data_IF_782824429736
#
_entry.id   IF_782824429736
#
_cell.length_a   1.000
_cell.length_b   1.000
_cell.length_c   1.000
_cell.angle_alpha   90.00
_cell.angle_beta   90.00
_cell.angle_gamma   90.00
#
_symmetry.space_group_name_H-M   'P 1'
#
loop_
_entity.id
_entity.type
_entity.pdbx_description
1 polymer ?
#
# COMPACT_ATOMS: atom_id res chain seq x y z
N UNK A 1 -11.51 9.49 -11.98
CA UNK A 1 -10.59 8.19 -11.63
C UNK A 1 -10.21 8.72 -10.12
N UNK A 2 -9.90 8.42 -8.67
CA UNK A 2 -9.66 8.78 -7.86
C UNK A 2 -8.10 7.99 -7.36
N UNK A 3 -7.35 9.25 -6.68
CA UNK A 3 -6.08 8.93 -6.10
C UNK A 3 -5.89 9.09 -4.88
N UNK A 4 -5.79 8.56 -4.11
CA UNK A 4 -4.99 8.76 -2.64
C UNK A 4 -3.54 8.47 -2.84
N UNK A 5 -3.08 9.26 -1.83
CA UNK A 5 -1.73 9.33 -1.95
C UNK A 5 -1.75 9.59 -0.27
N UNK A 6 -1.23 9.06 0.86
CA UNK A 6 -0.70 9.36 2.21
C UNK A 6 0.38 8.07 2.15
N UNK A 7 0.59 8.26 3.65
CA UNK A 7 1.78 7.06 4.70
C UNK A 7 0.91 5.76 4.61
N UNK A 8 1.78 4.98 4.82
CA UNK A 8 0.99 3.59 5.00
C UNK A 8 -0.26 3.73 6.00
N UNK A 9 0.17 4.22 7.07
CA UNK A 9 -0.62 4.20 8.67
C UNK A 9 -1.55 5.40 8.15
N UNK A 10 -1.86 6.35 7.80
CA UNK A 10 -3.21 7.26 7.24
C UNK A 10 -3.83 6.65 6.22
N UNK A 11 -3.30 5.44 5.05
CA UNK A 11 -4.45 4.74 4.62
C UNK A 11 -5.09 3.67 4.98
N UNK A 12 -4.37 3.00 6.26
CA UNK A 12 -4.68 1.84 6.93
C UNK A 12 -6.23 2.63 7.84
N UNK A 13 -5.94 3.50 8.69
CA UNK A 13 -6.73 4.39 9.64
C UNK A 13 -8.13 4.69 8.84
N UNK A 14 -8.24 5.47 7.28
CA UNK A 14 -8.97 5.53 6.40
C UNK A 14 -10.16 4.55 5.52
N UNK A 15 -9.00 3.07 5.70
CA UNK A 15 -9.95 2.04 5.16
C UNK A 15 -10.66 1.66 6.42
N UNK A 16 -9.78 1.38 7.86
CA UNK A 16 -10.64 1.01 9.10
C UNK A 16 -12.07 1.85 9.47
N UNK A 17 -12.05 3.23 9.24
CA UNK A 17 -13.31 4.11 9.45
C UNK A 17 -14.03 4.01 8.33
N UNK A 18 -13.68 3.08 7.43
CA UNK A 18 -14.53 3.10 6.14
C UNK A 18 -15.00 4.11 5.21
N UNK A 19 -14.11 5.32 5.25
CA UNK A 19 -13.96 6.13 4.26
C UNK A 19 -13.07 5.81 3.31
N UNK A 20 -12.08 5.12 3.28
CA UNK A 20 -11.51 4.68 1.95
C UNK A 20 -12.35 3.34 1.49
N UNK A 21 -12.50 2.79 0.08
CA UNK A 21 -12.69 1.18 -0.10
C UNK A 21 -11.46 1.04 -0.82
N UNK A 22 -11.61 -0.30 -0.71
CA UNK A 22 -10.50 -0.92 -1.78
C UNK A 22 -11.09 -1.43 -3.08
N UNK A 23 -12.36 -1.84 -3.22
CA UNK A 23 -13.07 -2.73 -3.73
C UNK A 23 -12.85 -2.79 -5.31
N UNK A 24 -12.91 -1.43 -5.62
CA UNK A 24 -12.67 -0.84 -7.38
C UNK A 24 -10.99 -0.69 -7.27
N UNK A 25 -10.33 -1.08 -5.92
CA UNK A 25 -8.82 -0.35 -6.59
C UNK A 25 -8.35 -1.11 -7.53
N UNK A 26 -7.91 -0.30 -8.57
CA UNK A 26 -6.92 -1.06 -9.71
C UNK A 26 -5.23 -1.07 -9.63
N UNK A 27 -4.75 -0.05 -8.86
CA UNK A 27 -3.19 -0.11 -8.57
C UNK A 27 -3.05 0.58 -7.19
N UNK A 28 -2.35 0.15 -6.79
CA UNK A 28 -1.31 0.00 -5.51
C UNK A 28 0.29 0.31 -6.21
N UNK A 29 0.72 1.87 -5.84
CA UNK A 29 2.17 1.93 -5.98
C UNK A 29 2.60 2.56 -4.53
N UNK A 30 4.01 1.97 -4.71
CA UNK A 30 4.48 1.68 -3.17
C UNK A 30 6.01 2.83 -3.69
N UNK A 31 6.28 3.54 -3.29
CA UNK A 31 7.44 4.93 -3.50
C UNK A 31 8.54 4.18 -2.78
N UNK A 32 9.46 3.91 -3.03
CA UNK A 32 10.97 3.13 -2.54
C UNK A 32 11.82 3.81 -2.93
N UNK A 33 11.72 5.37 -3.98
CA UNK A 33 12.93 5.78 -4.28
C UNK A 33 13.73 6.70 -3.07
N UNK A 34 12.86 6.67 -2.39
CA UNK A 34 13.00 7.78 -1.08
C UNK A 34 14.59 6.77 -0.29
N UNK A 35 15.79 7.45 0.10
CA UNK A 35 16.65 6.95 0.51
C UNK A 35 17.07 7.98 1.92
N UNK A 36 16.96 7.22 2.98
CA UNK A 36 17.62 8.28 4.51
C UNK A 36 19.44 8.09 3.74
N UNK A 37 19.75 8.80 4.97
CA UNK A 37 21.48 9.39 5.10
C UNK A 37 21.81 8.00 5.40
N UNK A 38 21.25 6.79 5.45
CA UNK A 38 22.12 5.46 5.32
C UNK A 38 21.87 4.77 4.67
N UNK A 39 21.12 5.16 3.20
CA UNK A 39 20.65 4.63 2.54
C UNK A 39 19.63 3.74 2.68
N UNK A 40 18.99 3.92 3.33
CA UNK A 40 17.91 2.66 3.88
C UNK A 40 16.40 2.93 3.28
N UNK A 41 16.19 2.52 2.45
CA UNK A 41 15.02 2.45 1.87
C UNK A 41 13.51 2.47 3.12
N UNK A 42 11.95 2.44 2.44
CA UNK A 42 10.83 2.43 2.82
C UNK A 42 10.62 0.87 3.35
N UNK A 43 11.21 0.01 3.00
CA UNK A 43 11.43 -1.38 3.24
C UNK A 43 12.56 -2.03 4.61
N UNK A 44 13.32 -0.98 5.42
CA UNK A 44 14.67 -1.64 5.71
C UNK A 44 14.49 -0.80 7.17
N UNK A 45 13.43 0.28 7.05
CA UNK A 45 13.12 0.83 8.21
C UNK A 45 12.19 0.19 8.88
N UNK A 46 12.31 -0.66 10.01
CA UNK A 46 11.05 -0.90 10.66
C UNK A 46 10.01 -0.17 10.84
N UNK A 47 10.08 0.50 11.22
CA UNK A 47 8.81 1.91 11.45
C UNK A 47 7.65 1.91 10.34
N UNK A 48 8.25 1.88 9.03
CA UNK A 48 7.92 2.01 7.89
C UNK A 48 7.34 0.72 7.16
N UNK A 49 8.63 -0.48 7.44
CA UNK A 49 7.99 -1.63 7.16
C UNK A 49 6.62 -1.93 7.81
N UNK A 50 6.57 -1.91 8.78
CA UNK A 50 5.47 -3.01 9.39
C UNK A 50 3.84 -2.29 8.80
N UNK A 51 3.84 -0.90 9.46
CA UNK A 51 2.38 -0.68 8.04
C UNK A 51 2.20 -0.42 7.05
N UNK A 52 3.55 -0.71 6.27
CA UNK A 52 3.66 -1.18 4.73
C UNK A 52 2.82 -2.43 4.58
N UNK A 53 3.30 -3.26 5.64
CA UNK A 53 2.91 -5.06 5.18
C UNK A 53 1.94 -5.07 5.52
N UNK A 54 1.23 -4.64 6.82
CA UNK A 54 0.41 -4.37 7.22
C UNK A 54 -1.01 -4.34 6.38
N UNK A 55 -0.86 -3.12 5.16
CA UNK A 55 -1.50 -2.32 4.34
C UNK A 55 -1.36 -3.61 2.90
N UNK A 56 -0.10 -4.49 2.86
CA UNK A 56 -0.18 -5.32 1.80
C UNK A 56 -0.48 -6.59 1.96
N UNK A 57 -0.86 -6.81 3.20
CA UNK A 57 -1.69 -8.38 3.77
C UNK A 57 -2.81 -7.92 4.31
N UNK A 58 -3.41 -6.90 4.09
CA UNK A 58 -4.90 -6.66 4.24
C UNK A 58 -5.48 -7.68 3.72
N UNK A 59 -6.61 -8.29 4.27
CA UNK A 59 -7.69 -9.32 3.39
C UNK A 59 -8.61 -8.54 2.45
N UNK A 60 -8.45 -8.97 1.66
CA UNK A 60 -9.24 -8.39 0.18
C UNK A 60 -8.14 -7.63 -0.57
N UNK A 61 -7.08 -7.44 -0.55
CA UNK A 61 -6.39 -7.35 -1.13
C UNK A 61 -5.07 -7.99 -1.81
N UNK A 62 -4.50 -8.70 -0.07
CA UNK A 62 -3.96 -9.88 -0.96
C UNK A 62 -4.49 -10.71 -1.91
N UNK A 63 -6.03 -11.19 -1.78
CA UNK A 63 -6.28 -11.92 -2.63
C UNK A 63 -6.09 -11.62 -4.08
N UNK A 64 -5.87 -9.79 -4.38
CA UNK A 64 -6.05 -9.64 -5.55
C UNK A 64 -4.91 -9.54 -6.15
N UNK A 65 -3.69 -9.06 -5.81
CA UNK A 65 -2.68 -9.19 -6.23
C UNK A 65 -2.31 -10.02 -7.38
N UNK A 66 -2.32 -11.38 -6.98
CA UNK A 66 -2.80 -12.19 -8.82
C UNK A 66 -3.86 -12.74 -9.68
N UNK A 67 -5.38 -12.07 -9.01
CA UNK A 67 -6.32 -12.01 -9.76
C UNK A 67 -6.18 -11.71 -11.20
N UNK A 68 -6.72 -12.78 -11.90
CA UNK A 68 -7.39 -12.85 -13.50
C UNK A 68 -8.29 -11.68 -13.54
N UNK A 69 -9.24 -11.50 -12.69
CA UNK A 69 -10.58 -10.37 -12.55
C UNK A 69 -10.51 -9.76 -11.62
N UNK A 70 -10.56 -8.40 -11.42
CA UNK A 70 -10.44 -7.33 -10.86
C UNK A 70 -8.97 -7.15 -9.80
N UNK A 71 -8.09 -8.00 -11.06
CA UNK A 71 -6.98 -7.78 -10.03
C UNK A 71 -6.38 -6.25 -9.66
N UNK A 72 -5.59 -6.50 -8.72
CA UNK A 72 -4.80 -4.91 -8.48
C UNK A 72 -3.25 -4.98 -8.49
N UNK A 73 -2.95 -4.26 -9.35
CA UNK A 73 -1.41 -4.21 -9.92
C UNK A 73 -0.33 -3.22 -8.87
N UNK A 74 0.14 -4.46 -8.54
CA UNK A 74 1.27 -4.07 -7.33
C UNK A 74 2.56 -3.59 -7.99
N UNK A 75 2.73 -2.23 -7.87
CA UNK A 75 3.86 -1.11 -8.65
C UNK A 75 4.93 -0.80 -7.25
N UNK A 76 6.59 -1.10 -8.01
CA UNK A 76 7.36 -0.17 -6.59
C UNK A 76 8.06 0.05 -7.66
N UNK A 77 8.40 1.90 -7.16
CA UNK A 77 9.40 2.58 -7.76
C UNK A 77 10.17 2.69 -7.12
#
# INVERSE_FOLDING_TARGET
MGIAVGTPTRLIDLLNEGVLSIEKLQRLVVDCSYMDQKKRGILDMRETQAPLMELLNRQGLKERYAASENGVDLLFY
#
